data_IF_021967046468
#
_entry.id   IF_021967046468
#
_cell.length_a   1.000
_cell.length_b   1.000
_cell.length_c   1.000
_cell.angle_alpha   90.00
_cell.angle_beta   90.00
_cell.angle_gamma   90.00
#
_symmetry.space_group_name_H-M   'P 1'
#
loop_
_entity.id
_entity.type
_entity.pdbx_description
1 polymer ?
#
# COMPACT_ATOMS: atom_id res chain seq x y z
N UNK A 1 -15.91 -4.84 -2.03
CA UNK A 1 -15.54 -3.11 -2.09
C UNK A 1 -14.53 -2.87 -1.55
N UNK A 2 -13.62 -2.65 -1.26
CA UNK A 2 -12.28 -2.74 0.01
C UNK A 2 -12.86 -1.44 0.07
N UNK A 3 -12.91 -1.52 1.93
CA UNK A 3 -13.59 -0.35 2.54
C UNK A 3 -12.45 0.81 2.66
N UNK A 4 -12.59 2.00 2.14
CA UNK A 4 -11.92 3.24 2.28
C UNK A 4 -11.42 3.77 3.66
N UNK A 5 -11.85 3.30 4.65
CA UNK A 5 -11.62 2.91 6.48
C UNK A 5 -10.75 1.70 6.44
N UNK A 6 -10.60 0.91 5.32
CA UNK A 6 -9.70 -0.43 5.84
C UNK A 6 -8.00 0.16 5.12
N UNK A 7 -7.85 0.84 3.76
CA UNK A 7 -6.70 1.50 3.34
C UNK A 7 -6.22 2.54 4.53
N UNK A 8 -7.40 3.32 4.66
CA UNK A 8 -6.98 4.49 6.04
C UNK A 8 -6.40 3.76 7.58
N UNK A 9 -7.11 2.55 7.54
CA UNK A 9 -6.27 1.87 8.90
C UNK A 9 -5.29 1.16 8.61
N UNK A 10 -4.93 1.05 7.43
CA UNK A 10 -3.57 0.39 6.87
C UNK A 10 -2.29 1.50 6.82
N UNK A 11 -2.38 2.63 6.84
CA UNK A 11 -1.87 3.73 6.83
C UNK A 11 -1.48 4.64 8.20
N UNK A 12 -2.57 3.72 9.13
CA UNK A 12 -2.36 4.27 10.54
C UNK A 12 -2.74 5.35 10.90
N UNK A 13 -3.84 6.06 10.25
CA UNK A 13 -5.03 7.18 10.09
C UNK A 13 -5.79 6.81 11.35
N UNK A 14 -6.36 8.19 11.83
CA UNK A 14 -7.43 7.70 12.95
C UNK A 14 -8.82 7.40 12.71
N UNK A 15 -9.13 6.04 12.92
CA UNK A 15 -10.19 5.67 12.53
C UNK A 15 -11.28 6.63 13.04
N UNK A 16 -11.15 7.09 13.85
CA UNK A 16 -12.22 8.19 14.24
C UNK A 16 -12.87 9.61 12.97
N UNK A 17 -12.05 9.88 12.26
CA UNK A 17 -12.46 10.94 11.09
C UNK A 17 -13.41 10.01 10.68
N UNK A 18 -14.52 10.46 10.81
CA UNK A 18 -15.48 10.01 9.74
C UNK A 18 -14.86 10.63 7.99
N UNK A 19 -14.48 11.53 8.04
CA UNK A 19 -13.75 11.84 6.66
C UNK A 19 -13.25 11.16 5.61
N UNK A 20 -12.21 9.66 6.56
CA UNK A 20 -11.65 8.63 6.16
C UNK A 20 -12.40 7.43 5.89
N UNK A 21 -13.58 7.71 6.02
CA UNK A 21 -15.08 6.51 5.42
C UNK A 21 -15.47 6.53 3.91
N UNK A 22 -15.09 7.95 3.56
CA UNK A 22 -15.58 8.23 2.03
C UNK A 22 -14.89 8.39 1.40
N UNK A 23 -14.40 8.19 -0.12
CA UNK A 23 -13.12 8.20 -1.12
C UNK A 23 -13.00 9.99 -0.83
N UNK A 24 -13.74 10.71 -1.30
CA UNK A 24 -13.40 12.10 -0.95
C UNK A 24 -12.34 12.60 0.28
N UNK A 25 -12.65 12.07 1.10
CA UNK A 25 -12.33 12.14 2.42
C UNK A 25 -10.82 11.80 2.78
N UNK A 26 -10.25 10.54 1.94
CA UNK A 26 -9.58 9.82 2.10
C UNK A 26 -8.36 10.59 1.61
N UNK A 27 -9.09 11.12 -0.37
CA UNK A 27 -7.76 11.82 -1.11
C UNK A 27 -7.82 13.12 -0.54
N UNK A 28 -8.94 13.94 0.45
CA UNK A 28 -8.34 14.84 0.78
C UNK A 28 -7.21 15.20 1.97
N UNK A 29 -7.02 13.61 2.79
CA UNK A 29 -6.32 13.79 3.32
C UNK A 29 -4.62 13.48 2.81
N UNK A 30 -4.75 12.57 2.02
CA UNK A 30 -3.27 12.72 1.54
C UNK A 30 -2.86 13.59 0.39
N UNK A 31 -3.86 14.58 0.09
CA UNK A 31 -3.54 15.41 -0.68
C UNK A 31 -2.86 16.70 0.23
N UNK A 32 -3.69 16.48 1.58
CA UNK A 32 -3.32 18.07 2.72
C UNK A 32 -2.00 16.83 3.12
N UNK A 33 -1.33 15.93 3.07
CA UNK A 33 0.06 15.62 3.33
C UNK A 33 -0.67 14.20 4.67
N UNK A 34 0.08 13.22 3.72
CA UNK A 34 0.51 12.16 4.82
C UNK A 34 1.68 12.38 6.14
N UNK A 35 1.03 11.80 7.30
CA UNK A 35 2.47 11.50 8.22
C UNK A 35 3.39 11.01 7.65
N UNK A 36 4.67 11.08 7.96
CA UNK A 36 5.96 10.38 7.47
C UNK A 36 5.37 8.55 8.31
N UNK A 37 5.20 8.92 9.28
CA UNK A 37 4.81 7.62 10.34
C UNK A 37 4.04 6.55 9.23
N UNK A 38 3.32 6.99 8.74
CA UNK A 38 2.14 6.12 7.68
C UNK A 38 3.33 5.68 6.34
N UNK A 39 4.31 6.05 6.10
CA UNK A 39 5.30 5.42 5.40
C UNK A 39 5.73 4.31 5.73
N UNK A 40 6.23 4.43 7.12
CA UNK A 40 6.99 3.61 8.38
C UNK A 40 6.37 2.56 8.32
N UNK A 41 5.02 2.68 8.66
CA UNK A 41 4.41 1.34 9.17
C UNK A 41 3.30 0.89 7.53
N UNK A 42 3.53 1.38 6.63
CA UNK A 42 3.19 0.31 5.24
C UNK A 42 4.55 0.04 4.97
N UNK A 43 5.83 0.38 5.37
CA UNK A 43 7.12 -0.39 4.90
C UNK A 43 7.69 -1.60 5.81
N UNK A 44 6.94 -0.92 7.17
CA UNK A 44 7.07 -2.39 8.35
C UNK A 44 5.65 -3.89 7.73
N UNK A 45 5.08 -3.08 7.64
CA UNK A 45 3.63 -4.80 7.15
C UNK A 45 4.48 -5.17 6.26
N UNK A 46 4.65 -4.72 5.07
CA UNK A 46 5.31 -5.39 3.85
C UNK A 46 6.52 -6.04 4.19
N UNK A 47 7.87 -5.69 4.84
CA UNK A 47 8.59 -6.06 4.91
C UNK A 47 9.53 -5.77 6.37
N UNK A 48 8.57 -6.69 7.01
CA UNK A 48 9.64 -5.86 8.65
C UNK A 48 10.69 -6.26 9.16
N UNK A 49 11.36 -7.31 8.30
CA UNK A 49 12.72 -7.47 8.31
C UNK A 49 13.17 -6.95 7.36
N UNK A 50 13.27 -5.32 6.49
CA UNK A 50 14.04 -4.65 5.96
C UNK A 50 13.64 -3.29 6.54
N UNK A 51 14.34 -2.87 7.24
CA UNK A 51 14.79 -1.46 7.08
C UNK A 51 14.95 -0.70 6.54
N UNK A 52 15.24 -0.39 4.72
CA UNK A 52 15.63 -0.06 3.74
C UNK A 52 13.95 0.06 3.01
N UNK A 53 13.43 -1.13 3.34
CA UNK A 53 12.02 -1.21 2.34
C UNK A 53 11.35 0.11 1.90
N UNK A 54 11.46 0.92 2.81
CA UNK A 54 10.85 2.31 2.86
C UNK A 54 11.35 3.20 1.62
N UNK A 55 12.78 3.13 1.88
CA UNK A 55 13.04 3.90 0.00
C UNK A 55 13.08 3.35 -0.65
N UNK A 56 12.09 2.64 -1.08
CA UNK A 56 11.78 1.78 -2.39
C UNK A 56 10.45 3.11 -2.89
N UNK A 57 9.96 3.42 -1.96
CA UNK A 57 8.18 4.70 -1.81
C UNK A 57 9.13 6.40 -2.23
N UNK A 58 10.23 6.41 -1.11
CA UNK A 58 10.69 7.71 -1.12
C UNK A 58 11.93 7.85 -0.76
N UNK A 59 13.20 8.07 -1.38
CA UNK A 59 14.44 8.02 -1.72
C UNK A 59 15.12 8.60 -0.47
N UNK A 60 16.14 8.18 0.00
CA UNK A 60 16.45 8.12 1.29
C UNK A 60 16.97 9.43 2.20
N UNK A 61 17.43 9.96 0.55
CA UNK A 61 17.57 11.78 0.85
C UNK A 61 16.41 12.56 1.01
N UNK A 62 15.83 11.78 0.33
CA UNK A 62 14.14 12.80 0.43
C UNK A 62 13.43 12.41 1.34
N UNK A 63 13.54 11.51 2.09
CA UNK A 63 12.90 10.80 3.29
C UNK A 63 13.80 11.30 4.99
N UNK A 64 15.01 11.56 4.91
CA UNK A 64 16.00 12.15 5.36
C UNK A 64 15.15 13.83 5.59
N UNK A 65 15.07 14.36 3.96
CA UNK A 65 14.74 15.89 4.26
C UNK A 65 13.20 15.73 5.13
N UNK A 66 11.99 14.85 4.87
CA UNK A 66 10.90 14.81 5.42
C UNK A 66 11.28 14.60 6.65
N UNK A 67 11.54 14.11 7.55
CA UNK A 67 12.06 14.13 8.72
C UNK A 67 11.69 15.30 9.87
N UNK A 68 12.29 16.30 8.71
CA UNK A 68 12.28 17.90 9.17
C UNK A 68 10.63 18.59 9.13
N UNK A 69 9.93 18.19 8.56
CA UNK A 69 8.18 18.79 7.87
C UNK A 69 7.31 17.53 8.63
N UNK A 70 8.26 16.02 9.01
CA UNK A 70 6.98 14.98 9.48
C UNK A 70 6.09 14.49 8.55
N UNK A 71 5.86 15.23 7.33
CA UNK A 71 5.00 15.04 6.30
C UNK A 71 5.47 14.60 4.87
N UNK A 72 4.83 13.71 4.32
CA UNK A 72 4.87 13.63 3.08
C UNK A 72 4.41 14.12 2.03
N UNK A 73 4.38 14.18 1.06
CA UNK A 73 3.73 15.24 -0.20
C UNK A 73 2.59 14.20 -0.49
N UNK A 74 0.95 15.23 -1.40
CA UNK A 74 0.34 13.96 -1.96
C UNK A 74 0.91 13.14 -3.07
N UNK A 75 1.78 13.57 -3.59
CA UNK A 75 2.33 11.78 -4.50
C UNK A 75 3.14 10.92 -3.66
N UNK A 76 4.02 11.05 -2.60
CA UNK A 76 3.90 10.05 -2.03
C UNK A 76 2.96 9.33 -1.09
N UNK A 77 2.34 10.06 -0.78
CA UNK A 77 0.70 9.70 -0.08
C UNK A 77 0.31 8.65 -1.20
N UNK A 78 -0.31 9.43 -1.99
CA UNK A 78 -0.69 8.21 -3.45
C UNK A 78 0.15 7.11 -3.45
N UNK A 79 1.54 7.05 -3.34
CA UNK A 79 2.56 6.27 -3.47
C UNK A 79 1.59 4.68 -2.65
N UNK A 80 1.54 5.27 -1.31
CA UNK A 80 1.71 4.30 -0.14
C UNK A 80 0.47 4.05 -0.10
N UNK A 81 -0.51 4.80 -0.44
CA UNK A 81 -2.15 4.36 -0.19
C UNK A 81 -2.71 3.60 -1.35
N UNK A 82 -1.62 3.17 -2.54
CA UNK A 82 -2.41 2.38 -3.45
C UNK A 82 -1.60 1.30 -2.61
N UNK A 83 -0.40 1.01 -2.21
CA UNK A 83 0.54 -0.01 -1.71
C UNK A 83 -0.89 -0.70 -0.43
N UNK A 84 -1.38 0.33 0.58
CA UNK A 84 -1.86 0.04 1.46
C UNK A 84 -3.24 -0.81 0.40
N UNK A 85 -3.56 -0.40 -0.28
CA UNK A 85 -5.02 -1.10 -0.69
C UNK A 85 -4.73 -2.28 -1.29
N UNK A 86 -3.69 -2.82 -2.07
CA UNK A 86 -3.21 -4.04 -2.30
C UNK A 86 -3.21 -4.52 -0.80
N UNK A 87 -2.01 -4.40 -0.19
CA UNK A 87 -1.77 -5.07 1.29
C UNK A 87 -2.89 -5.23 1.85
N UNK A 88 -4.34 -4.81 1.93
CA UNK A 88 -5.31 -5.24 2.32
C UNK A 88 -5.96 -5.94 1.85
N UNK A 89 -6.44 -5.98 0.39
CA UNK A 89 -6.54 -7.07 -0.28
C UNK A 89 -6.12 -8.45 0.03
N UNK A 90 -4.79 -8.64 -0.27
CA UNK A 90 -4.05 -9.48 0.39
C UNK A 90 -4.22 -10.24 1.08
N UNK A 91 -4.18 -9.90 2.70
CA UNK A 91 -4.86 -10.30 3.72
C UNK A 91 -6.34 -10.49 4.10
N UNK A 92 -7.09 -10.07 3.00
CA UNK A 92 -8.12 -10.24 2.89
C UNK A 92 -8.51 -11.73 1.82
N UNK A 93 -7.67 -12.22 0.90
CA UNK A 93 -7.37 -13.29 0.52
C UNK A 93 -6.83 -14.48 0.80
N UNK A 94 -5.91 -13.76 1.84
CA UNK A 94 -5.15 -15.13 2.80
C UNK A 94 -5.20 -15.19 4.15
N UNK A 95 -5.86 -14.34 4.88
CA UNK A 95 -6.01 -14.31 5.97
C UNK A 95 -4.57 -14.56 7.05
N UNK A 96 -3.44 -14.21 6.30
CA UNK A 96 -2.56 -14.29 7.39
C UNK A 96 -1.96 -12.94 6.61
N UNK A 97 -1.18 -12.37 7.54
CA UNK A 97 -0.02 -11.16 7.09
C UNK A 97 1.54 -12.10 5.91
N UNK A 98 1.88 -13.38 6.83
CA UNK A 98 3.01 -14.14 6.13
C UNK A 98 2.59 -14.37 4.76
N UNK A 99 1.45 -15.25 4.59
CA UNK A 99 0.91 -15.66 3.23
C UNK A 99 0.60 -14.67 2.38
N UNK A 100 0.39 -13.39 2.58
CA UNK A 100 0.21 -12.24 1.96
C UNK A 100 1.44 -11.66 1.48
N UNK A 101 2.33 -11.39 2.52
CA UNK A 101 3.49 -10.93 2.51
C UNK A 101 4.45 -12.18 0.93
N UNK A 102 4.00 -13.71 1.59
CA UNK A 102 4.33 -14.87 0.40
C UNK A 102 4.10 -14.54 -0.83
N UNK A 103 2.99 -13.82 -0.99
CA UNK A 103 2.10 -13.44 -2.60
C UNK A 103 3.19 -12.41 -2.78
N UNK A 104 3.51 -11.34 -2.11
CA UNK A 104 3.69 -10.07 -2.52
C UNK A 104 5.27 -10.08 -3.02
N UNK A 105 6.06 -10.99 -2.37
CA UNK A 105 7.38 -11.36 -2.47
C UNK A 105 7.82 -12.70 -3.46
N UNK A 106 6.81 -13.35 -3.85
CA UNK A 106 7.11 -14.53 -4.88
C UNK A 106 6.88 -14.30 -6.31
N UNK A 107 7.88 -14.43 -7.62
CA UNK A 107 7.26 -14.04 -8.72
C UNK A 107 6.29 -14.80 -9.30
N UNK A 108 5.51 -14.01 -9.41
CA UNK A 108 4.11 -14.11 -9.91
C UNK A 108 4.00 -14.61 -11.63
N UNK A 109 3.96 -15.85 -12.03
CA UNK A 109 3.61 -16.12 -13.65
C UNK A 109 2.58 -15.48 -14.56
N UNK A 110 1.76 -14.37 -14.15
CA UNK A 110 1.06 -13.64 -14.63
C UNK A 110 1.32 -11.51 -14.73
N UNK A 111 2.60 -12.04 -14.00
CA UNK A 111 3.05 -10.82 -14.08
C UNK A 111 4.67 -10.71 -14.31
N UNK A 112 4.86 -11.82 -15.67
CA UNK A 112 6.16 -12.19 -15.94
C UNK A 112 6.95 -12.69 -15.55
N UNK A 113 6.75 -13.09 -13.87
CA UNK A 113 8.00 -13.64 -13.05
C UNK A 113 8.35 -12.55 -12.43
N UNK A 114 7.90 -11.09 -12.79
CA UNK A 114 7.97 -10.20 -11.54
C UNK A 114 7.62 -9.96 -10.31
N UNK A 115 7.88 -9.84 -9.34
CA UNK A 115 7.56 -9.89 -7.84
C UNK A 115 6.10 -9.14 -8.37
N UNK A 116 5.27 -8.92 -7.55
CA UNK A 116 3.71 -8.09 -7.07
C UNK A 116 4.06 -6.95 -7.00
N UNK A 117 5.16 -7.14 -5.47
CA UNK A 117 5.82 -6.28 -5.28
C UNK A 117 6.48 -4.59 -5.66
N UNK A 118 7.27 -5.32 -6.66
CA UNK A 118 8.18 -4.69 -7.49
C UNK A 118 7.40 -3.89 -8.39
N UNK A 119 6.08 -4.43 -9.02
CA UNK A 119 5.34 -4.00 -10.01
C UNK A 119 3.87 -2.87 -9.35
N UNK A 120 3.52 -3.19 -8.57
CA UNK A 120 2.68 -2.09 -7.73
C UNK A 120 3.70 -1.15 -7.44
N UNK A 121 4.94 -0.82 -6.95
CA UNK A 121 5.53 0.17 -6.42
C UNK A 121 6.20 1.25 -7.46
N UNK A 122 6.55 0.19 -8.71
CA UNK A 122 6.62 1.46 -10.02
C UNK A 122 5.43 2.23 -10.15
N UNK A 123 4.13 1.95 -10.70
CA UNK A 123 2.72 2.82 -11.19
C UNK A 123 1.71 2.04 -10.42
N UNK A 124 0.38 2.92 -10.55
CA UNK A 124 -0.94 2.72 -10.38
C UNK A 124 -1.01 0.95 -11.35
N UNK A 125 -0.64 0.88 -12.74
CA UNK A 125 -1.35 0.13 -13.69
C UNK A 125 -0.60 -1.12 -13.09
N UNK A 126 0.97 -1.11 -12.73
CA UNK A 126 1.13 -2.29 -12.00
C UNK A 126 0.37 -2.69 -10.86
N UNK A 127 -0.47 -1.77 -9.83
CA UNK A 127 -1.26 -2.05 -8.48
C UNK A 127 -2.57 -2.63 -9.38
N UNK A 128 -3.13 -2.06 -10.42
CA UNK A 128 -4.39 -2.48 -10.87
C UNK A 128 -4.45 -4.15 -11.31
N UNK A 129 -3.18 -4.62 -11.97
CA UNK A 129 -3.25 -5.96 -12.56
C UNK A 129 -2.70 -6.94 -11.42
N UNK A 130 -1.88 -6.54 -10.30
CA UNK A 130 -1.98 -7.48 -9.01
C UNK A 130 -3.19 -7.05 -8.37
N UNK A 131 -4.31 -6.31 -8.25
CA UNK A 131 -5.77 -6.15 -7.59
C UNK A 131 -6.50 -7.14 -8.36
N UNK A 132 -6.27 -7.00 -9.66
CA UNK A 132 -7.14 -8.08 -10.15
C UNK A 132 -7.15 -9.85 -10.34
N UNK A 133 -5.22 -9.94 -10.06
CA UNK A 133 -4.82 -11.10 -9.96
C UNK A 133 -6.10 -11.98 -8.31
N UNK A 134 -5.75 -10.92 -7.19
CA UNK A 134 -6.00 -10.89 -5.65
C UNK A 134 -7.46 -11.27 -6.00
N UNK A 135 -8.48 -10.25 -7.16
CA UNK A 135 -9.70 -10.19 -7.16
C UNK A 135 -10.04 -12.06 -7.73
N UNK A 136 -9.36 -11.92 -8.59
CA UNK A 136 -9.94 -13.40 -8.93
C UNK A 136 -9.73 -14.23 -8.41
N UNK A 137 -8.53 -14.29 -7.61
CA UNK A 137 -8.47 -15.63 -6.29
C UNK A 137 -9.51 -15.51 -5.44
N UNK A 138 -9.78 -14.35 -4.87
CA UNK A 138 -11.03 -14.34 -4.12
C UNK A 138 -12.14 -14.37 -4.44
N UNK A 139 -12.91 -14.53 -5.41
CA UNK A 139 -14.03 -14.71 -6.25
C UNK A 139 -14.49 -15.45 -6.98
N UNK A 140 -13.02 -16.20 -7.20
CA UNK A 140 -13.27 -17.61 -8.38
C UNK A 140 -13.90 -17.18 -9.64
N UNK A 141 -13.39 -15.79 -10.09
CA UNK A 141 -13.08 -15.26 -11.49
C UNK A 141 -12.20 -15.89 -11.63
N UNK A 142 -12.28 -16.70 -12.71
CA UNK A 142 -11.45 -17.37 -13.93
C UNK A 142 -11.64 -16.72 -14.55
N UNK A 143 -11.04 -15.62 -15.52
CA UNK A 143 -10.34 -14.80 -17.03
C UNK A 143 -10.71 -16.33 -17.61
#
# INVERSE_FOLDING_TARGET
>A
MLAFEDVANVLGLPAKEAALRSPFGLISRIEGGLPIAALERVAHLLAPNDSQFKYRFVPKATYDRRKASLRLSSDEGMRIARDARVWNLALDVWQSEEAAREFLFRAHPMLEDRRPIDVIIQNEIGAELVLEILASLKYGSAA
#
